data_IF_826060920525
#
_entry.id   IF_826060920525
#
_cell.length_a   1.000
_cell.length_b   1.000
_cell.length_c   1.000
_cell.angle_alpha   90.00
_cell.angle_beta   90.00
_cell.angle_gamma   90.00
#
_symmetry.space_group_name_H-M   'P 1'
#
loop_
_entity.id
_entity.type
_entity.pdbx_description
1 polymer ?
#
# COMPACT_ATOMS: atom_id res chain seq x y z
N UNK A 1 -9.87 4.46 -14.56
CA UNK A 1 -10.32 5.77 -14.70
C UNK A 1 -11.26 5.71 -16.39
N UNK A 2 -11.93 6.47 -16.48
CA UNK A 2 -12.30 7.11 -17.38
C UNK A 2 -11.67 8.13 -18.29
N UNK A 3 -12.05 8.06 -19.64
CA UNK A 3 -11.76 8.93 -20.63
C UNK A 3 -12.51 8.70 -22.05
N UNK A 4 -13.30 9.71 -22.47
CA UNK A 4 -14.00 9.80 -23.25
C UNK A 4 -13.18 11.29 -24.92
N UNK A 5 -13.50 12.79 -24.46
CA UNK A 5 -13.27 13.16 -25.62
C UNK A 5 -12.67 14.59 -25.08
N UNK A 6 -12.25 14.55 -23.79
CA UNK A 6 -11.66 15.60 -22.79
C UNK A 6 -12.64 16.46 -22.07
N UNK A 7 -13.75 16.43 -22.69
CA UNK A 7 -14.83 17.57 -21.84
C UNK A 7 -15.90 16.56 -20.94
N UNK A 8 -16.16 15.26 -21.07
CA UNK A 8 -16.82 14.22 -20.16
C UNK A 8 -15.78 14.89 -18.76
N UNK A 9 -16.76 15.01 -17.78
CA UNK A 9 -16.25 15.10 -16.33
C UNK A 9 -17.01 14.54 -15.19
N UNK A 10 -16.28 14.09 -14.28
CA UNK A 10 -17.23 13.46 -13.07
C UNK A 10 -16.77 12.37 -12.34
N UNK A 11 -17.41 11.41 -11.51
CA UNK A 11 -17.21 9.94 -10.78
C UNK A 11 -18.16 9.50 -11.38
N UNK A 12 -17.94 7.92 -11.39
CA UNK A 12 -19.81 7.12 -11.30
C UNK A 12 -19.14 5.56 -11.66
N UNK A 13 -20.17 4.81 -10.69
CA UNK A 13 -20.31 3.43 -10.42
C UNK A 13 -20.64 2.81 -11.51
N UNK A 14 -20.26 1.40 -11.46
CA UNK A 14 -21.15 0.25 -11.78
C UNK A 14 -21.44 -0.73 -11.25
N UNK A 15 -22.13 -1.50 -11.07
CA UNK A 15 -22.59 -3.06 -10.75
C UNK A 15 -23.09 -4.02 -11.53
N UNK A 16 -22.81 -5.39 -11.74
CA UNK A 16 -23.74 -6.41 -12.04
C UNK A 16 -25.18 -6.15 -12.33
N UNK A 17 -25.97 -6.31 -10.61
CA UNK A 17 -27.24 -6.54 -10.70
C UNK A 17 -27.03 -5.54 -8.85
N UNK A 18 -28.71 -5.48 -9.02
CA UNK A 18 -29.31 -4.92 -7.73
C UNK A 18 -28.47 -4.98 -6.61
N UNK A 19 -27.76 -6.30 -6.10
CA UNK A 19 -26.96 -6.76 -5.31
C UNK A 19 -26.10 -6.46 -5.06
N UNK A 20 -25.31 -4.94 -5.91
CA UNK A 20 -23.62 -4.35 -6.22
C UNK A 20 -24.16 -2.93 -5.63
N UNK A 21 -25.54 -2.85 -5.92
CA UNK A 21 -25.67 -1.33 -6.40
C UNK A 21 -25.27 -0.51 -4.78
N UNK A 22 -26.33 -1.08 -3.80
CA UNK A 22 -25.83 -0.23 -2.60
C UNK A 22 -24.59 0.62 -2.31
N UNK A 23 -23.49 -0.28 -2.54
CA UNK A 23 -22.14 -0.27 -2.94
C UNK A 23 -21.87 0.49 -3.36
N UNK A 24 -21.86 0.80 -4.71
CA UNK A 24 -21.63 0.95 -6.28
C UNK A 24 -22.00 2.79 -5.71
N UNK A 25 -23.61 2.91 -5.00
CA UNK A 25 -24.22 4.27 -4.59
C UNK A 25 -23.02 4.90 -3.86
N UNK A 26 -22.83 4.51 -2.77
CA UNK A 26 -21.79 5.01 -1.35
C UNK A 26 -20.36 5.72 -1.93
N UNK A 27 -19.88 4.24 -2.87
CA UNK A 27 -18.55 4.88 -3.25
C UNK A 27 -18.61 6.12 -4.44
N UNK A 28 -19.66 5.78 -5.13
CA UNK A 28 -19.77 7.69 -6.26
C UNK A 28 -20.59 8.47 -5.42
N UNK A 29 -21.21 8.47 -4.41
CA UNK A 29 -21.34 9.55 -3.55
C UNK A 29 -19.87 10.31 -2.71
N UNK A 30 -19.02 9.52 -2.35
CA UNK A 30 -18.38 9.71 -1.64
C UNK A 30 -17.12 10.05 -3.10
N UNK A 31 -17.00 9.71 -3.69
CA UNK A 31 -16.27 10.29 -4.75
C UNK A 31 -16.76 11.67 -5.37
N UNK A 32 -18.08 11.41 -5.53
CA UNK A 32 -18.94 12.74 -6.04
C UNK A 32 -18.78 14.07 -4.39
N UNK A 33 -17.89 13.89 -3.65
CA UNK A 33 -17.56 15.11 -2.64
C UNK A 33 -16.39 15.90 -3.42
N UNK A 34 -15.44 14.99 -4.26
CA UNK A 34 -14.47 15.87 -5.27
C UNK A 34 -14.79 16.10 -6.28
N UNK A 35 -15.52 15.35 -7.53
CA UNK A 35 -15.76 15.38 -8.06
C UNK A 35 -17.10 15.23 -8.76
N UNK A 36 -18.04 15.60 -9.91
CA UNK A 36 -19.18 16.08 -10.08
C UNK A 36 -19.59 14.19 -10.01
N UNK A 37 -20.70 14.03 -9.22
CA UNK A 37 -21.32 12.75 -9.25
C UNK A 37 -22.40 12.41 -10.08
N UNK A 38 -22.01 11.45 -11.19
CA UNK A 38 -22.63 10.84 -11.89
C UNK A 38 -23.98 9.67 -11.46
N UNK A 39 -23.35 9.60 -10.81
CA UNK A 39 -24.40 7.99 -9.62
C UNK A 39 -23.52 6.49 -9.89
N UNK A 40 -24.55 5.70 -9.78
CA UNK A 40 -23.89 4.08 -9.85
C UNK A 40 -25.23 3.82 -10.63
N UNK A 41 -24.95 2.90 -11.43
CA UNK A 41 -26.09 1.96 -12.46
C UNK A 41 -25.78 0.73 -12.36
N UNK A 42 -26.71 0.11 -13.02
CA UNK A 42 -26.68 -1.63 -12.82
C UNK A 42 -26.66 -1.64 -14.59
N UNK A 43 -24.94 -2.70 -14.99
CA UNK A 43 -24.50 -2.95 -16.61
C UNK A 43 -24.67 -4.44 -16.33
N UNK A 44 -25.33 -5.06 -16.88
CA UNK A 44 -25.51 -6.45 -16.50
C UNK A 44 -24.52 -6.93 -17.86
N UNK A 45 -23.75 -6.38 -18.94
CA UNK A 45 -23.01 -6.25 -19.91
C UNK A 45 -21.74 -6.42 -19.73
N UNK A 46 -21.75 -6.18 -18.40
CA UNK A 46 -20.08 -5.40 -17.69
C UNK A 46 -19.24 -6.74 -17.85
N UNK A 47 -18.10 -7.40 -18.52
CA UNK A 47 -17.52 -9.12 -18.22
C UNK A 47 -17.03 -9.38 -16.37
N UNK A 48 -16.81 -7.95 -16.37
CA UNK A 48 -15.74 -8.11 -15.22
C UNK A 48 -16.65 -8.46 -14.16
N UNK A 49 -17.96 -7.47 -13.58
CA UNK A 49 -18.48 -7.35 -12.66
C UNK A 49 -19.99 -8.46 -12.86
N UNK A 50 -19.89 -9.38 -13.50
CA UNK A 50 -20.89 -10.19 -14.42
C UNK A 50 -20.31 -11.54 -14.23
N UNK A 51 -18.95 -11.66 -14.51
CA UNK A 51 -17.90 -12.90 -14.10
C UNK A 51 -17.31 -12.80 -12.87
N UNK A 52 -17.32 -12.20 -12.06
CA UNK A 52 -16.80 -12.83 -10.08
C UNK A 52 -17.95 -13.15 -9.54
N UNK A 53 -17.37 -13.81 -8.57
CA UNK A 53 -18.31 -14.78 -7.77
C UNK A 53 -18.44 -13.64 -6.77
N UNK A 54 -17.99 -13.32 -6.47
CA UNK A 54 -17.93 -12.00 -5.30
C UNK A 54 -18.77 -10.52 -5.75
N UNK A 55 -19.34 -10.08 -5.12
CA UNK A 55 -19.65 -8.94 -5.23
C UNK A 55 -18.65 -7.95 -6.15
N UNK A 56 -18.85 -7.00 -6.81
CA UNK A 56 -18.30 -6.50 -8.09
C UNK A 56 -18.54 -4.75 -8.10
N UNK A 57 -17.93 -4.16 -7.82
CA UNK A 57 -17.80 -2.67 -8.29
C UNK A 57 -16.72 -2.17 -8.89
N UNK A 58 -17.03 -1.42 -10.53
CA UNK A 58 -16.37 -0.85 -11.34
C UNK A 58 -16.42 0.46 -11.11
N UNK A 59 -14.93 1.12 -10.62
CA UNK A 59 -15.68 2.15 -10.26
C UNK A 59 -14.61 3.17 -11.55
N UNK A 60 -15.51 4.05 -12.00
CA UNK A 60 -14.75 5.48 -12.63
C UNK A 60 -14.33 6.45 -12.05
N UNK A 61 -13.28 6.76 -11.19
CA UNK A 61 -12.96 7.95 -10.26
C UNK A 61 -13.00 9.61 -11.21
N UNK A 62 -12.50 9.09 -11.91
CA UNK A 62 -12.51 10.71 -12.42
C UNK A 62 -12.17 10.48 -14.18
N UNK A 63 -12.32 11.88 -14.98
CA UNK A 63 -12.23 11.44 -16.57
C UNK A 63 -10.69 12.11 -16.91
N UNK A 64 -9.50 10.87 -16.94
CA UNK A 64 -8.31 11.37 -16.86
C UNK A 64 -7.63 12.25 -17.87
N UNK A 65 -8.82 12.33 -18.89
CA UNK A 65 -8.72 13.29 -20.38
C UNK A 65 -8.97 14.79 -19.86
N UNK A 66 -9.83 14.79 -18.66
CA UNK A 66 -10.57 16.35 -18.38
C UNK A 66 -9.15 16.74 -17.31
N UNK A 67 -8.67 17.94 -18.27
CA UNK A 67 -7.74 19.15 -17.28
C UNK A 67 -8.53 19.09 -15.61
N UNK A 68 -9.44 19.41 -15.30
CA UNK A 68 -10.10 19.69 -14.46
C UNK A 68 -10.04 19.11 -13.06
N UNK A 69 -10.19 17.65 -13.43
CA UNK A 69 -10.53 16.41 -13.28
C UNK A 69 -9.08 15.86 -12.98
N UNK A 70 -8.71 16.12 -13.45
CA UNK A 70 -7.31 15.75 -13.49
C UNK A 70 -6.51 16.59 -12.20
N UNK A 71 -6.57 17.94 -12.12
CA UNK A 71 -6.35 18.70 -11.49
C UNK A 71 -6.67 18.64 -9.89
N UNK A 72 -7.83 18.03 -9.23
CA UNK A 72 -8.76 17.74 -8.94
C UNK A 72 -7.81 16.18 -7.79
N UNK A 73 -7.76 15.47 -8.57
CA UNK A 73 -7.02 14.42 -8.86
C UNK A 73 -5.62 14.89 -7.96
N UNK A 74 -4.97 15.38 -8.75
CA UNK A 74 -3.59 15.53 -8.15
C UNK A 74 -3.73 16.57 -6.76
N UNK A 75 -4.25 17.31 -6.69
CA UNK A 75 -4.60 18.36 -5.37
C UNK A 75 -4.80 17.38 -4.44
N UNK A 76 -5.56 16.45 -4.56
CA UNK A 76 -6.28 15.17 -3.30
C UNK A 76 -5.19 14.67 -3.08
N UNK A 77 -4.72 13.96 -3.96
CA UNK A 77 -3.44 12.89 -3.68
C UNK A 77 -4.09 11.24 -3.51
N UNK A 78 -3.21 10.18 -3.96
CA UNK A 78 -3.65 9.28 -3.57
C UNK A 78 -3.87 8.13 -2.80
N UNK A 79 -3.64 8.73 -1.11
CA UNK A 79 -3.82 8.07 -0.12
C UNK A 79 -5.66 8.97 0.13
N UNK A 80 -5.95 10.23 -0.09
CA UNK A 80 -7.19 10.80 0.61
C UNK A 80 -8.05 10.24 -1.01
N UNK A 81 -7.58 10.06 -2.19
CA UNK A 81 -8.47 9.44 -3.09
C UNK A 81 -8.41 7.50 -2.44
N UNK A 82 -7.67 6.97 -2.16
CA UNK A 82 -8.37 5.62 -2.08
C UNK A 82 -9.01 5.55 -0.85
N UNK A 83 -9.07 6.89 0.43
CA UNK A 83 -9.90 6.84 1.81
C UNK A 83 -11.43 6.98 1.09
N UNK A 84 -11.70 7.70 -0.03
CA UNK A 84 -12.83 7.99 -0.46
C UNK A 84 -13.37 6.80 -0.67
N UNK A 85 -12.49 5.46 -1.39
CA UNK A 85 -13.57 4.39 -2.06
C UNK A 85 -13.57 3.59 -0.69
N UNK A 86 -12.76 3.60 -0.30
CA UNK A 86 -12.50 3.11 0.96
C UNK A 86 -13.99 3.11 2.09
N UNK A 87 -13.87 4.38 2.32
CA UNK A 87 -15.15 4.94 3.01
C UNK A 87 -16.87 4.73 2.31
N UNK A 88 -16.72 4.23 0.79
CA UNK A 88 -18.25 4.18 0.05
C UNK A 88 -17.97 2.59 0.37
N UNK A 89 -17.17 2.01 0.36
CA UNK A 89 -16.87 0.28 0.58
C UNK A 89 -17.91 -0.18 1.98
N UNK A 90 -17.07 0.50 2.91
CA UNK A 90 -17.24 0.38 4.62
C UNK A 90 -18.76 1.16 4.69
N UNK A 91 -19.13 1.95 4.22
CA UNK A 91 -20.32 2.31 4.24
C UNK A 91 -20.23 3.48 6.01
N UNK A 92 -19.06 3.75 6.36
CA UNK A 92 -18.57 4.15 7.08
C UNK A 92 -17.24 5.68 6.86
N UNK A 93 -17.05 6.41 7.79
CA UNK A 93 -15.95 7.31 7.73
C UNK A 93 -14.74 6.30 8.46
N UNK A 94 -13.72 6.40 7.63
CA UNK A 94 -12.10 6.12 8.07
C UNK A 94 -11.45 7.14 8.76
N UNK A 95 -10.47 6.68 9.52
CA UNK A 95 -9.00 7.73 10.11
C UNK A 95 -7.97 6.52 9.77
N UNK A 96 -7.44 7.36 8.64
CA UNK A 96 -6.11 6.50 7.91
C UNK A 96 -5.31 7.63 9.17
N UNK A 97 -4.56 6.70 9.93
CA UNK A 97 -3.53 6.83 10.55
C UNK A 97 -2.55 7.30 9.93
N UNK A 98 -2.01 8.44 10.10
CA UNK A 98 -0.53 9.00 9.25
C UNK A 98 0.86 8.16 8.70
N UNK A 99 0.23 8.53 7.54
CA UNK A 99 1.94 6.92 6.76
C UNK A 99 3.05 7.07 7.59
N UNK A 100 3.24 6.04 8.52
CA UNK A 100 4.84 6.48 9.17
C UNK A 100 5.80 6.26 8.60
N UNK A 101 6.66 7.13 8.68
CA UNK A 101 7.66 7.91 7.71
C UNK A 101 8.55 6.73 7.44
N UNK A 102 8.54 6.62 5.88
CA UNK A 102 9.48 5.43 5.77
C UNK A 102 10.76 4.95 6.33
N UNK A 103 11.31 3.90 6.33
CA UNK A 103 12.14 3.29 7.42
C UNK A 103 13.52 4.24 6.67
N UNK A 104 14.64 4.51 7.14
CA UNK A 104 15.40 5.26 6.51
C UNK A 104 17.05 4.24 6.91
N UNK A 105 16.94 3.71 7.79
CA UNK A 105 18.09 2.77 8.24
C UNK A 105 17.77 1.21 8.76
N UNK A 106 18.54 0.19 8.69
CA UNK A 106 18.40 -1.32 8.94
C UNK A 106 19.49 -1.65 9.35
N UNK A 107 19.56 -2.56 10.62
CA UNK A 107 20.94 -3.15 10.92
C UNK A 107 21.08 -4.61 9.96
N UNK A 108 22.14 -4.51 9.98
CA UNK A 108 23.46 -5.74 9.05
C UNK A 108 23.74 -6.51 10.48
N UNK A 109 23.37 -7.69 10.39
CA UNK A 109 23.61 -8.95 11.22
C UNK A 109 25.00 -9.93 10.75
N UNK A 110 25.21 -9.08 9.52
CA UNK A 110 26.07 -10.14 8.33
C UNK A 110 25.79 -10.24 6.97
N UNK A 111 26.58 -11.02 6.37
CA UNK A 111 26.42 -10.80 4.74
C UNK A 111 27.47 -12.44 4.41
N UNK A 112 26.39 -12.75 3.68
CA UNK A 112 26.91 -14.73 3.24
C UNK A 112 26.89 -14.78 1.78
N UNK A 113 27.59 -15.82 0.88
CA UNK A 113 27.94 -16.12 0.06
C UNK A 113 26.50 -17.20 -0.04
N UNK A 114 26.52 -17.61 0.17
CA UNK A 114 24.90 -19.03 0.86
C UNK A 114 23.97 -18.41 1.30
N UNK A 115 22.83 -19.07 1.12
CA UNK A 115 21.48 -18.63 1.80
C UNK A 115 21.58 -19.83 2.86
N UNK A 116 22.02 -20.71 3.14
CA UNK A 116 22.06 -21.36 4.28
C UNK A 116 23.19 -21.13 5.24
N UNK A 117 23.97 -20.09 5.48
CA UNK A 117 25.18 -20.16 6.14
C UNK A 117 23.87 -18.13 6.31
N UNK A 118 23.42 -17.67 6.05
CA UNK A 118 22.75 -16.54 6.64
C UNK A 118 21.29 -17.05 7.23
N UNK A 119 20.81 -18.26 7.51
CA UNK A 119 19.13 -19.04 7.44
C UNK A 119 20.20 -19.60 9.09
N UNK A 120 21.81 -19.74 9.30
CA UNK A 120 22.01 -20.14 10.21
C UNK A 120 22.05 -18.86 11.29
N UNK A 121 22.41 -17.88 10.37
CA UNK A 121 22.53 -16.53 11.69
C UNK A 121 20.73 -16.07 11.63
N UNK A 122 20.22 -15.88 11.13
CA UNK A 122 18.78 -15.61 11.30
C UNK A 122 18.33 -16.86 12.68
N UNK A 123 18.41 -17.90 12.37
CA UNK A 123 18.05 -18.83 13.73
C UNK A 123 18.71 -18.54 14.81
N UNK A 124 19.99 -18.21 14.85
CA UNK A 124 20.90 -17.30 16.22
C UNK A 124 20.33 -16.64 16.74
N UNK A 125 19.91 -15.24 16.22
CA UNK A 125 19.37 -13.84 16.48
C UNK A 125 17.92 -14.33 16.99
N UNK A 126 17.27 -15.20 16.37
CA UNK A 126 15.73 -15.55 16.98
C UNK A 126 15.96 -16.58 18.32
N UNK A 127 17.06 -17.17 18.24
CA UNK A 127 17.20 -17.68 19.75
C UNK A 127 17.63 -16.71 20.65
N UNK A 128 18.30 -15.69 20.35
CA UNK A 128 18.49 -14.22 21.60
C UNK A 128 17.60 -13.26 21.52
N UNK A 129 16.38 -13.54 20.69
CA UNK A 129 15.02 -12.66 20.97
C UNK A 129 14.99 -11.55 19.97
N UNK A 130 15.63 -11.97 18.89
CA UNK A 130 15.54 -10.77 17.52
C UNK A 130 15.07 -11.13 16.48
N UNK A 131 13.93 -10.32 15.87
CA UNK A 131 13.48 -10.57 14.96
C UNK A 131 14.21 -10.43 13.96
N UNK A 132 15.15 -11.02 12.74
CA UNK A 132 15.76 -11.05 11.67
C UNK A 132 14.76 -11.45 9.92
N UNK A 133 15.67 -11.08 9.04
CA UNK A 133 15.06 -11.61 7.93
C UNK A 133 16.68 -11.51 6.64
N UNK A 134 16.25 -12.17 5.86
CA UNK A 134 17.08 -11.93 4.96
C UNK A 134 16.97 -11.08 3.55
N UNK A 135 17.84 -10.22 2.95
CA UNK A 135 18.03 -9.84 1.77
C UNK A 135 18.93 -10.35 1.05
N UNK A 136 18.20 -10.57 -0.25
CA UNK A 136 19.37 -10.68 -0.98
C UNK A 136 19.37 -9.20 -2.06
N UNK A 137 21.14 -9.18 -2.36
CA UNK A 137 21.18 -7.89 -3.23
C UNK A 137 22.12 -8.65 -4.45
N UNK A 138 22.41 -7.49 -5.20
CA UNK A 138 23.77 -8.57 -6.45
C UNK A 138 25.05 -8.71 -6.02
N UNK A 139 25.70 -9.24 -6.41
CA UNK A 139 27.07 -9.26 -5.97
C UNK A 139 27.54 -10.43 -5.38
N UNK A 140 28.98 -10.36 -5.24
CA UNK A 140 29.51 -12.31 -4.76
C UNK A 140 29.18 -12.71 -3.41
N UNK A 141 28.52 -11.74 -2.74
CA UNK A 141 28.16 -11.73 -1.50
C UNK A 141 26.84 -11.94 -1.09
N UNK A 142 25.48 -12.39 -1.77
CA UNK A 142 24.04 -11.49 -1.96
C UNK A 142 23.33 -11.95 -1.10
N UNK A 143 23.80 -12.58 0.27
CA UNK A 143 23.02 -12.77 1.55
C UNK A 143 23.46 -12.06 2.45
N UNK A 144 22.15 -10.79 3.12
CA UNK A 144 22.09 -9.73 4.10
C UNK A 144 21.39 -10.12 5.32
N UNK A 145 22.20 -10.07 6.24
CA UNK A 145 21.04 -10.76 7.63
C UNK A 145 20.22 -9.42 8.10
N UNK A 146 19.18 -8.99 8.53
CA UNK A 146 18.67 -7.84 8.65
C UNK A 146 17.95 -7.80 10.02
N UNK A 147 18.24 -7.24 10.76
CA UNK A 147 17.51 -6.74 11.72
C UNK A 147 16.52 -5.40 11.90
N UNK A 148 15.17 -5.86 11.97
CA UNK A 148 14.25 -4.62 11.81
C UNK A 148 14.53 -3.44 10.41
N UNK A 149 13.67 -2.57 10.43
CA UNK A 149 14.18 -1.37 10.22
C UNK A 149 13.52 -0.21 10.97
N UNK A 150 14.48 0.77 10.99
CA UNK A 150 14.20 2.46 11.81
C UNK A 150 14.25 3.21 10.96
N UNK A 151 13.45 4.62 11.88
CA UNK A 151 13.17 5.67 11.10
C UNK A 151 14.71 6.54 11.38
N UNK A 152 15.29 6.71 12.28
CA UNK A 152 16.01 7.14 12.88
C UNK A 152 17.56 6.35 13.22
N UNK A 153 18.68 6.85 13.14
CA UNK A 153 19.68 6.35 13.80
C UNK A 153 19.96 6.00 14.99
N UNK A 154 19.01 7.08 16.18
CA UNK A 154 19.01 7.13 17.07
C UNK A 154 18.88 5.70 17.67
N UNK A 155 17.09 5.32 16.81
CA UNK A 155 16.66 4.12 17.09
C UNK A 155 17.07 2.77 16.87
N UNK A 156 17.85 3.00 15.83
CA UNK A 156 19.04 2.07 15.35
C UNK A 156 19.72 1.64 16.15
N UNK A 157 20.58 2.58 16.77
CA UNK A 157 21.70 2.35 17.58
C UNK A 157 21.35 1.65 19.36
N UNK A 158 20.00 1.99 19.53
CA UNK A 158 19.74 1.57 20.78
C UNK A 158 18.85 0.09 20.68
N UNK A 159 19.08 -0.50 19.55
CA UNK A 159 18.80 -1.96 19.15
C UNK A 159 20.58 -2.75 18.86
N UNK A 160 21.37 -1.54 17.91
CA UNK A 160 22.52 -2.09 18.00
C UNK A 160 23.09 -2.26 19.35
N UNK A 161 22.66 -1.44 20.26
CA UNK A 161 23.59 -1.77 22.05
C UNK A 161 23.33 -3.06 22.49
N UNK A 162 21.82 -3.26 22.15
CA UNK A 162 21.48 -4.98 22.99
C UNK A 162 21.90 -6.05 22.16
N UNK A 163 22.13 -5.72 20.92
CA UNK A 163 22.35 -6.91 20.13
C UNK A 163 24.30 -7.18 20.18
N UNK A 164 24.36 -6.10 20.23
CA UNK A 164 26.30 -5.74 20.85
C UNK A 164 26.38 -6.91 22.49
N UNK A 165 25.44 -6.38 23.21
CA UNK A 165 25.44 -6.94 24.35
C UNK A 165 25.09 -8.30 24.96
N UNK A 166 24.03 -8.99 23.27
CA UNK A 166 24.28 -10.41 23.10
C UNK A 166 24.94 -11.01 22.55
N UNK A 167 26.54 -10.28 22.21
CA UNK A 167 27.51 -10.89 21.33
C UNK A 167 27.52 -10.67 20.07
N UNK A 168 26.60 -10.16 19.19
CA UNK A 168 26.24 -9.85 17.83
C UNK A 168 27.18 -8.44 17.52
N UNK A 169 27.86 -8.63 16.42
CA UNK A 169 28.33 -7.77 15.69
C UNK A 169 27.68 -7.67 14.41
N UNK A 170 27.33 -6.20 14.58
CA UNK A 170 26.29 -5.44 13.56
C UNK A 170 26.43 -4.30 13.27
N UNK A 171 26.45 -4.23 11.92
CA UNK A 171 26.38 -2.58 11.09
C UNK A 171 24.86 -1.83 11.07
N UNK A 172 24.92 -0.27 11.31
CA UNK A 172 23.35 0.52 10.90
C UNK A 172 23.70 0.86 9.21
N UNK A 173 22.88 0.33 8.72
CA UNK A 173 23.08 0.86 7.25
C UNK A 173 21.67 1.53 6.88
N UNK A 174 22.17 2.77 5.69
CA UNK A 174 20.71 3.29 5.18
C UNK A 174 19.86 1.86 4.28
N UNK A 175 19.07 2.53 4.09
CA UNK A 175 18.24 1.88 3.00
C UNK A 175 18.17 2.62 1.57
#
# INVERSE_FOLDING_TARGET
LNAFNGEAYGCEAYCYNANGLPEAQRISAKLGTVWHNRGAEERPGLYWTRKTKAKAVLVESFFCDNQDDYAKAKKLGMDAHGKLIAEGILGKTITIAPAQPKAKYYIQAGAYGTKENADVMVKVLKKKGFSASIRKVAGSVPYRVQVGNYRTKKAANKVVKKLKAAGVTVLVKSL
#
